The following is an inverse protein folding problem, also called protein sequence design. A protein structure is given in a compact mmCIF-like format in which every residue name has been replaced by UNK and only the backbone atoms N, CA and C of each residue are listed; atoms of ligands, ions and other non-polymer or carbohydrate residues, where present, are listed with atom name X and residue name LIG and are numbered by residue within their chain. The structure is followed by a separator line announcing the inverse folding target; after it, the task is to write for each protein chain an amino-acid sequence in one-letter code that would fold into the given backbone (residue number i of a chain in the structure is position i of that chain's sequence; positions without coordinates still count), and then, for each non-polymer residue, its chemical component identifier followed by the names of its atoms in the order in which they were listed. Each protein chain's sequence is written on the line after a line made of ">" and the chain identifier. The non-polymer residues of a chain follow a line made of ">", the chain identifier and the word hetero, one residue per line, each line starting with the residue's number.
data_IF_774388212230
#
_entry.id   IF_774388212230
#
_cell.length_a   1.000
_cell.length_b   1.000
_cell.length_c   1.000
_cell.angle_alpha   90.00
_cell.angle_beta   90.00
_cell.angle_gamma   90.00
#
_symmetry.space_group_name_H-M   'P 1'
#
loop_
_entity.id
_entity.type
_entity.pdbx_description
1 polymer ?
#
# COMPACT_ATOMS: atom_id res chain seq x y z
N UNK A 1 16.88 31.14 6.59
CA UNK A 1 16.38 32.71 5.79
C UNK A 1 15.15 31.56 4.91
N UNK A 2 13.88 31.77 5.24
CA UNK A 2 13.09 31.25 4.16
C UNK A 2 12.83 32.22 3.06
N UNK A 3 12.87 32.07 1.92
CA UNK A 3 12.50 33.06 0.43
C UNK A 3 10.82 33.28 0.37
N UNK A 4 10.47 33.93 0.10
CA UNK A 4 9.01 33.97 -0.14
C UNK A 4 8.79 33.34 -0.96
N UNK A 5 7.82 32.11 -1.61
CA UNK A 5 6.93 31.59 -2.77
C UNK A 5 7.11 32.65 -4.00
N UNK A 6 6.59 33.85 -3.63
CA UNK A 6 6.43 35.07 -4.48
C UNK A 6 7.27 35.72 -4.97
N UNK A 7 8.23 35.87 -3.97
CA UNK A 7 9.30 36.50 -4.57
C UNK A 7 10.10 35.74 -5.52
N UNK A 8 10.41 34.51 -4.94
CA UNK A 8 10.53 33.25 -6.52
C UNK A 8 10.14 33.69 -7.41
N UNK A 9 8.80 33.91 -7.76
CA UNK A 9 8.05 34.09 -8.98
C UNK A 9 8.56 35.11 -9.67
N UNK A 10 8.74 36.26 -8.53
CA UNK A 10 8.64 37.70 -9.59
C UNK A 10 10.27 37.56 -9.71
N UNK A 11 11.27 36.77 -8.79
CA UNK A 11 12.86 36.56 -9.29
C UNK A 11 12.68 35.98 -10.76
N UNK A 12 12.01 34.77 -10.61
CA UNK A 12 11.96 34.41 -12.28
C UNK A 12 11.55 34.98 -13.51
N UNK A 13 10.60 35.70 -13.08
CA UNK A 13 9.64 36.58 -14.08
C UNK A 13 10.84 37.73 -14.62
N UNK A 14 11.31 38.19 -13.96
CA UNK A 14 11.73 39.31 -13.95
C UNK A 14 13.47 38.97 -14.92
N UNK A 15 13.89 37.78 -14.67
CA UNK A 15 14.86 37.38 -15.29
C UNK A 15 14.95 36.14 -17.14
N UNK A 16 13.13 36.12 -16.81
CA UNK A 16 12.98 35.69 -18.48
C UNK A 16 12.89 36.64 -19.21
N UNK A 17 14.09 36.95 -19.98
CA UNK A 17 13.91 37.71 -21.14
C UNK A 17 12.79 38.11 -21.57
N UNK A 18 12.72 39.32 -21.86
CA UNK A 18 11.48 40.17 -22.01
C UNK A 18 10.68 39.46 -23.75
N UNK A 19 10.10 38.56 -23.58
CA UNK A 19 9.12 38.34 -24.82
C UNK A 19 8.74 39.13 -25.58
N UNK A 20 9.01 39.86 -26.62
CA UNK A 20 8.01 40.95 -26.91
C UNK A 20 6.58 40.66 -27.03
N UNK A 21 6.11 41.64 -26.78
CA UNK A 21 4.60 41.31 -26.37
C UNK A 21 3.85 40.97 -27.90
N UNK A 22 3.89 40.51 -28.79
CA UNK A 22 3.31 40.03 -29.90
C UNK A 22 3.74 38.79 -30.44
N UNK A 23 4.57 38.19 -29.30
CA UNK A 23 5.21 36.99 -29.52
C UNK A 23 4.57 35.77 -28.95
N UNK A 24 3.15 35.61 -27.71
CA UNK A 24 2.46 35.17 -27.07
C UNK A 24 1.25 35.19 -28.14
N UNK A 25 1.45 34.40 -29.37
CA UNK A 25 0.14 34.07 -29.84
C UNK A 25 0.13 32.49 -28.67
N UNK A 26 -1.11 32.36 -28.68
CA UNK A 26 -1.67 31.34 -27.50
C UNK A 26 -1.84 30.07 -29.04
N UNK A 27 -0.51 29.81 -28.92
CA UNK A 27 -0.86 28.09 -29.50
C UNK A 27 -1.46 27.38 -28.60
N UNK A 28 -2.76 27.66 -28.92
CA UNK A 28 -3.44 26.01 -28.10
C UNK A 28 -2.69 25.49 -28.80
N UNK A 29 -1.69 24.72 -28.47
CA UNK A 29 -0.69 23.16 -28.58
C UNK A 29 -1.99 22.50 -28.19
N UNK A 30 -3.10 21.97 -28.52
CA UNK A 30 -4.27 20.99 -28.80
C UNK A 30 -3.10 19.79 -28.38
N UNK A 31 -3.12 19.32 -26.93
CA UNK A 31 -2.39 18.55 -26.29
C UNK A 31 -2.66 17.03 -27.31
N UNK A 32 -1.23 16.48 -27.97
CA UNK A 32 -1.48 15.61 -28.61
C UNK A 32 -2.67 14.58 -28.44
N UNK A 33 -3.09 14.21 -29.73
CA UNK A 33 -4.42 12.94 -29.26
C UNK A 33 -3.34 12.04 -29.11
N UNK A 34 -3.14 11.40 -28.14
CA UNK A 34 -2.58 10.58 -27.53
C UNK A 34 -3.66 10.09 -27.39
N UNK A 35 -4.07 9.22 -27.99
CA UNK A 35 -4.69 8.26 -27.40
C UNK A 35 -3.71 6.70 -26.96
N UNK A 36 -3.55 6.99 -25.98
CA UNK A 36 -2.73 6.07 -25.10
C UNK A 36 -3.33 4.62 -24.97
N UNK A 37 -2.64 4.27 -26.17
CA UNK A 37 -3.21 2.42 -26.43
C UNK A 37 -3.29 2.02 -25.55
N UNK A 38 -4.44 0.96 -25.34
CA UNK A 38 -4.51 0.18 -24.11
C UNK A 38 -3.63 -0.82 -23.85
N UNK A 39 -2.89 -1.23 -22.41
CA UNK A 39 -2.11 -2.21 -22.14
C UNK A 39 -2.57 -3.65 -23.13
N UNK A 40 -1.28 -4.03 -23.88
CA UNK A 40 -1.57 -5.64 -24.57
C UNK A 40 -0.34 -6.27 -23.82
N UNK A 41 -0.70 -7.28 -23.63
CA UNK A 41 0.21 -8.08 -22.77
C UNK A 41 1.29 -9.04 -24.29
N UNK A 42 0.50 -8.78 -25.11
CA UNK A 42 1.15 -9.51 -26.42
C UNK A 42 2.51 -8.69 -26.93
N UNK A 43 2.44 -7.28 -26.33
CA UNK A 43 3.39 -6.73 -26.68
C UNK A 43 5.13 -6.90 -26.26
N UNK A 44 4.80 -8.03 -24.66
CA UNK A 44 5.78 -8.93 -24.42
C UNK A 44 6.15 -10.00 -23.76
N UNK A 45 7.28 -10.29 -23.92
CA UNK A 45 8.05 -11.72 -23.82
C UNK A 45 7.87 -12.29 -22.27
N UNK A 46 7.21 -12.97 -21.93
CA UNK A 46 7.38 -13.43 -20.25
C UNK A 46 8.06 -14.41 -19.61
N UNK A 47 8.87 -13.92 -18.84
CA UNK A 47 9.58 -15.52 -18.12
C UNK A 47 8.89 -15.51 -16.96
N UNK A 48 8.67 -16.63 -16.55
CA UNK A 48 8.23 -17.23 -15.25
C UNK A 48 9.10 -17.73 -14.33
N UNK A 49 8.93 -17.50 -12.72
CA UNK A 49 9.69 -17.81 -11.79
C UNK A 49 9.32 -19.30 -11.62
N UNK A 50 10.14 -20.39 -11.81
CA UNK A 50 10.04 -21.26 -11.34
C UNK A 50 10.86 -22.17 -10.19
N UNK A 51 9.85 -22.50 -9.15
CA UNK A 51 10.72 -22.47 -7.84
C UNK A 51 11.78 -24.01 -7.82
N UNK A 52 11.04 -24.92 -8.94
CA UNK A 52 11.85 -25.76 -8.96
C UNK A 52 13.35 -26.55 -9.91
N UNK A 53 13.45 -25.05 -10.79
CA UNK A 53 14.92 -24.75 -11.85
C UNK A 53 15.23 -23.80 -11.06
N UNK A 54 16.51 -23.79 -10.70
CA UNK A 54 17.22 -22.76 -10.71
C UNK A 54 17.84 -22.04 -11.57
N UNK A 55 18.26 -22.52 -12.82
CA UNK A 55 18.06 -21.51 -13.64
C UNK A 55 17.09 -20.27 -14.32
N UNK A 56 16.14 -20.82 -13.93
CA UNK A 56 14.74 -19.46 -13.82
C UNK A 56 15.23 -18.95 -12.62
N UNK A 57 15.63 -19.53 -11.69
CA UNK A 57 15.56 -18.30 -10.15
C UNK A 57 16.12 -17.36 -10.41
N UNK A 58 18.03 -17.82 -10.97
CA UNK A 58 18.62 -16.66 -11.04
C UNK A 58 18.28 -15.77 -11.83
N UNK A 59 17.52 -15.54 -12.71
CA UNK A 59 17.29 -14.56 -13.78
C UNK A 59 16.40 -13.74 -12.39
N UNK A 60 15.77 -14.19 -11.15
CA UNK A 60 15.30 -12.71 -10.58
C UNK A 60 15.81 -12.25 -9.78
N UNK A 61 17.18 -12.69 -9.61
CA UNK A 61 18.38 -12.70 -8.23
C UNK A 61 18.17 -11.17 -8.01
N UNK A 62 18.91 -10.01 -9.37
CA UNK A 62 19.25 -8.61 -9.47
C UNK A 62 17.70 -8.11 -8.72
N UNK A 63 16.68 -8.47 -8.82
CA UNK A 63 15.88 -7.68 -8.82
C UNK A 63 15.43 -7.79 -7.71
N UNK A 64 15.52 -9.25 -6.14
CA UNK A 64 15.21 -9.09 -5.04
C UNK A 64 16.45 -9.07 -4.01
N UNK A 65 17.20 -9.17 -4.53
CA UNK A 65 18.49 -9.43 -3.24
C UNK A 65 18.55 -8.22 -2.89
N UNK A 66 18.54 -7.08 -3.47
CA UNK A 66 18.70 -5.92 -1.91
C UNK A 66 17.47 -5.40 -1.78
N UNK A 67 15.98 -5.79 -2.38
CA UNK A 67 15.07 -6.12 -1.34
C UNK A 67 14.94 -7.37 -0.18
N UNK A 68 15.67 -7.77 0.31
CA UNK A 68 16.17 -8.82 1.16
C UNK A 68 14.94 -9.66 1.00
N UNK A 69 14.08 -9.83 -0.14
CA UNK A 69 12.85 -11.15 -0.41
C UNK A 69 13.43 -12.11 -0.66
N UNK A 70 12.86 -13.10 0.33
CA UNK A 70 14.05 -14.84 0.15
C UNK A 70 13.05 -15.78 -0.96
N UNK A 71 13.94 -16.55 -1.21
CA UNK A 71 13.66 -17.83 -2.11
C UNK A 71 12.54 -18.19 -1.83
N UNK A 72 11.91 -18.66 -0.47
CA UNK A 72 10.98 -19.09 -0.05
C UNK A 72 9.67 -18.33 -0.43
N UNK A 73 10.01 -17.00 -0.06
CA UNK A 73 8.76 -15.81 -0.81
C UNK A 73 8.55 -15.97 -1.93
N UNK A 74 9.34 -15.65 -2.69
CA UNK A 74 9.36 -15.54 -4.17
C UNK A 74 9.02 -17.29 -4.57
N UNK A 75 9.49 -18.24 -4.29
CA UNK A 75 8.33 -19.26 -4.61
C UNK A 75 6.88 -19.60 -3.66
N UNK A 76 6.46 -18.54 -2.87
CA UNK A 76 4.92 -18.72 -2.58
C UNK A 76 4.21 -17.67 -3.43
N UNK A 77 4.90 -16.83 -3.82
CA UNK A 77 4.51 -16.22 -5.37
C UNK A 77 4.55 -15.84 -6.54
N UNK A 78 5.17 -17.05 -6.55
CA UNK A 78 6.03 -17.63 -7.73
C UNK A 78 4.75 -17.19 -9.19
N UNK A 79 3.49 -17.03 -8.80
CA UNK A 79 2.49 -16.96 -9.93
C UNK A 79 2.02 -15.65 -9.98
N UNK A 80 2.43 -14.60 -8.99
CA UNK A 80 2.09 -13.09 -9.36
C UNK A 80 3.03 -12.28 -9.58
N UNK A 81 3.87 -12.49 -10.19
CA UNK A 81 5.41 -12.14 -10.69
C UNK A 81 5.92 -12.62 -12.18
N UNK A 82 6.48 -11.81 -12.96
CA UNK A 82 7.42 -12.06 -14.10
C UNK A 82 8.39 -11.59 -14.41
N UNK A 83 9.36 -11.82 -15.34
CA UNK A 83 9.92 -10.95 -16.10
C UNK A 83 9.72 -10.61 -17.57
N UNK A 84 8.88 -9.48 -17.76
CA UNK A 84 8.58 -8.95 -19.28
C UNK A 84 9.45 -8.35 -20.23
N UNK A 85 9.63 -8.75 -21.16
CA UNK A 85 10.90 -8.14 -21.89
C UNK A 85 9.87 -7.45 -23.33
N UNK A 86 9.76 -6.39 -23.17
CA UNK A 86 9.30 -5.46 -24.15
C UNK A 86 10.56 -4.83 -25.61
N UNK A 87 9.99 -5.06 -26.59
CA UNK A 87 10.92 -4.12 -27.34
C UNK A 87 10.62 -2.94 -28.02
N UNK A 88 11.42 -2.05 -27.97
CA UNK A 88 10.78 -0.30 -28.02
C UNK A 88 10.92 -0.67 -29.65
N UNK A 89 10.60 0.62 -30.07
CA UNK A 89 10.36 1.13 -31.69
C UNK A 89 11.72 0.92 -32.12
N UNK A 90 12.78 1.36 -31.18
CA UNK A 90 14.13 1.68 -31.84
C UNK A 90 14.68 0.40 -32.05
N UNK A 91 14.00 -0.86 -31.73
CA UNK A 91 14.37 -2.04 -31.53
C UNK A 91 15.22 -2.33 -30.53
N UNK A 92 15.41 -1.89 -29.21
CA UNK A 92 16.39 -1.69 -27.78
C UNK A 92 14.72 -3.00 -27.22
N UNK A 93 15.29 -4.01 -26.71
CA UNK A 93 14.41 -4.35 -25.83
C UNK A 93 15.08 -4.37 -24.45
N UNK A 94 14.02 -3.96 -23.45
CA UNK A 94 14.28 -3.93 -21.83
C UNK A 94 13.80 -5.10 -20.95
N UNK A 95 13.92 -5.76 -20.01
CA UNK A 95 13.27 -7.04 -19.04
C UNK A 95 13.49 -5.74 -17.69
N UNK A 96 11.94 -6.10 -17.35
CA UNK A 96 11.58 -5.70 -15.56
C UNK A 96 10.98 -6.70 -15.05
N UNK A 97 10.90 -6.56 -13.93
CA UNK A 97 10.09 -7.68 -12.88
C UNK A 97 8.68 -6.73 -12.62
N UNK A 98 7.79 -7.51 -13.60
CA UNK A 98 6.78 -7.08 -13.61
C UNK A 98 5.57 -7.47 -12.65
N UNK A 99 4.42 -7.02 -12.08
CA UNK A 99 3.70 -8.00 -11.45
C UNK A 99 2.41 -7.74 -11.53
N UNK A 100 1.61 -8.44 -12.48
CA UNK A 100 0.73 -8.51 -13.64
C UNK A 100 -0.78 -7.43 -12.05
N UNK A 101 -1.41 -6.49 -13.03
CA UNK A 101 -2.68 -5.87 -12.69
C UNK A 101 -3.50 -6.56 -13.58
N UNK A 102 -4.53 -7.20 -12.28
CA UNK A 102 -5.75 -7.87 -13.10
C UNK A 102 -6.96 -6.95 -12.80
N UNK A 103 -7.98 -7.37 -13.57
CA UNK A 103 -9.48 -7.06 -12.98
C UNK A 103 -9.88 -7.99 -11.80
N UNK A 104 -10.44 -7.44 -10.61
CA UNK A 104 -10.86 -8.45 -9.67
C UNK A 104 -12.13 -8.80 -10.40
N UNK A 105 -12.82 -8.45 -11.19
CA UNK A 105 -14.46 -9.25 -11.49
C UNK A 105 -14.14 -9.75 -12.82
N UNK A 106 -12.89 -9.79 -13.37
CA UNK A 106 -12.28 -10.67 -14.44
C UNK A 106 -11.49 -11.61 -13.94
N UNK A 107 -11.48 -12.27 -13.67
CA UNK A 107 -10.44 -13.31 -12.91
C UNK A 107 -9.25 -13.87 -13.95
N UNK A 108 -8.03 -13.77 -13.99
CA UNK A 108 -6.80 -13.62 -14.79
C UNK A 108 -7.10 -12.61 -15.98
N UNK A 109 -7.76 -11.95 -16.09
CA UNK A 109 -7.50 -10.55 -17.31
C UNK A 109 -6.46 -9.47 -16.79
N UNK A 110 -5.43 -9.93 -17.52
CA UNK A 110 -4.34 -8.75 -16.83
C UNK A 110 -4.54 -7.57 -17.63
N UNK A 111 -4.70 -6.27 -17.39
CA UNK A 111 -4.90 -5.15 -17.39
C UNK A 111 -3.54 -4.00 -17.23
N UNK A 112 -2.50 -4.62 -16.86
CA UNK A 112 -1.18 -3.42 -16.66
C UNK A 112 -0.19 -4.38 -16.10
N UNK A 113 1.17 -3.72 -16.23
CA UNK A 113 1.88 -4.35 -15.19
C UNK A 113 2.28 -3.33 -14.18
N UNK A 114 2.71 -3.14 -12.66
CA UNK A 114 3.25 -2.47 -12.03
C UNK A 114 5.02 -3.28 -12.41
N UNK A 115 5.96 -2.31 -13.09
CA UNK A 115 7.44 -2.46 -13.42
C UNK A 115 7.87 -2.42 -12.30
N UNK A 116 9.37 -2.69 -12.40
CA UNK A 116 10.26 -2.70 -11.53
C UNK A 116 11.87 -2.89 -11.92
N UNK A 117 12.69 -2.11 -12.23
CA UNK A 117 13.95 -2.24 -12.53
C UNK A 117 14.71 -3.15 -11.81
N UNK A 118 16.27 -3.70 -11.92
CA UNK A 118 17.08 -4.21 -11.05
C UNK A 118 17.19 -3.08 -9.42
N UNK A 119 16.91 -4.14 -8.40
CA UNK A 119 17.39 -3.29 -7.45
C UNK A 119 19.21 -2.82 -7.33
N UNK A 120 19.46 -2.09 -6.72
CA UNK A 120 20.60 -1.36 -6.08
C UNK A 120 20.21 -1.37 -4.67
N UNK A 121 21.75 -1.01 -4.25
CA UNK A 121 22.05 -1.61 -2.95
C UNK A 121 21.78 -1.05 -1.59
N UNK A 122 20.89 0.35 -1.85
CA UNK A 122 20.46 0.92 -1.10
C UNK A 122 18.59 0.37 -0.83
N UNK A 123 18.47 -0.77 -1.56
CA UNK A 123 16.96 -1.25 -1.84
C UNK A 123 15.79 -0.85 -2.70
N UNK A 124 16.45 0.15 -3.35
CA UNK A 124 16.00 1.17 -4.58
C UNK A 124 15.86 0.29 -5.78
N UNK A 125 14.68 0.62 -6.62
CA UNK A 125 15.26 0.08 -8.00
C UNK A 125 15.25 1.16 -9.06
N UNK A 126 16.28 0.77 -9.57
CA UNK A 126 16.28 1.88 -11.03
C UNK A 126 15.74 2.03 -12.08
N UNK A 127 14.17 1.20 -12.24
CA UNK A 127 13.51 2.02 -12.81
C UNK A 127 11.53 1.50 -11.42
N UNK A 128 11.13 2.52 -11.35
CA UNK A 128 9.84 2.16 -10.76
C UNK A 128 8.56 3.01 -11.61
N UNK A 129 7.89 2.46 -12.13
CA UNK A 129 6.62 2.66 -12.90
C UNK A 129 5.73 1.83 -13.88
N UNK A 130 4.27 2.11 -14.33
CA UNK A 130 3.65 1.19 -15.16
C UNK A 130 4.02 1.19 -16.60
N UNK A 131 3.71 -0.59 -16.96
CA UNK A 131 3.55 -0.56 -18.43
C UNK A 131 2.96 0.37 -19.10
N UNK A 132 3.57 0.70 -20.34
CA UNK A 132 1.71 1.99 -20.90
C UNK A 132 0.41 1.09 -21.23
N UNK A 133 -0.19 2.38 -20.87
CA UNK A 133 -1.42 1.73 -21.36
C UNK A 133 -2.24 0.63 -19.96
N UNK A 134 -1.32 0.71 -18.77
CA UNK A 134 -2.20 0.23 -17.74
C UNK A 134 -3.32 0.73 -16.97
N UNK A 135 -4.58 -0.16 -16.88
CA UNK A 135 -5.33 0.26 -16.63
C UNK A 135 -5.20 0.62 -15.19
N UNK A 136 -5.16 1.96 -14.70
CA UNK A 136 -4.74 2.14 -12.81
C UNK A 136 -6.00 2.54 -12.34
N UNK A 137 -6.94 3.00 -12.33
CA UNK A 137 -8.60 2.76 -12.27
C UNK A 137 -9.19 1.44 -11.49
N UNK A 138 -8.35 0.59 -12.70
CA UNK A 138 -9.32 -0.86 -12.07
C UNK A 138 -8.28 -1.97 -11.56
N UNK A 139 -7.55 -1.50 -12.11
CA UNK A 139 -6.09 -2.81 -11.88
C UNK A 139 -5.79 -2.88 -10.61
N UNK A 140 -5.67 -4.22 -10.32
CA UNK A 140 -5.10 -4.22 -9.02
C UNK A 140 -3.97 -5.54 -9.17
N UNK A 141 -2.99 -5.23 -8.52
CA UNK A 141 -2.32 -6.80 -8.18
C UNK A 141 -2.87 -7.99 -7.28
N UNK A 142 -3.12 -9.25 -7.63
CA UNK A 142 -3.96 -10.04 -6.29
C UNK A 142 -2.93 -11.22 -6.25
N UNK A 143 -2.55 -11.76 -5.26
CA UNK A 143 -1.80 -12.66 -5.16
C UNK A 143 -2.07 -13.50 -3.74
N UNK A 144 -2.31 -15.41 -3.77
CA UNK A 144 -2.35 -16.32 -2.86
C UNK A 144 -1.20 -17.09 -2.77
N UNK A 145 -0.24 -17.21 -1.88
CA UNK A 145 0.60 -18.35 -1.93
C UNK A 145 0.13 -19.90 -2.00
N UNK A 146 -1.28 -20.02 -1.46
CA UNK A 146 -1.85 -21.52 -1.55
C UNK A 146 -2.55 -21.13 -3.13
N UNK A 147 -2.93 -20.28 -3.36
CA UNK A 147 -3.35 -20.17 -4.69
C UNK A 147 -5.12 -19.96 -4.31
N UNK A 148 -5.35 -19.48 -3.49
CA UNK A 148 -6.80 -19.09 -2.83
C UNK A 148 -7.60 -18.30 -3.86
N UNK A 149 -8.71 -18.64 -4.57
CA UNK A 149 -9.55 -17.57 -5.22
C UNK A 149 -9.67 -16.10 -4.35
N UNK A 150 -10.21 -15.32 -4.76
CA UNK A 150 -10.79 -13.86 -4.31
C UNK A 150 -11.91 -14.61 -3.54
N UNK A 151 -12.63 -15.37 -3.99
CA UNK A 151 -14.34 -14.73 -3.52
C UNK A 151 -14.30 -15.99 -2.41
N UNK A 152 -13.42 -16.91 -2.55
CA UNK A 152 -13.04 -18.13 -1.43
C UNK A 152 -11.50 -17.32 0.01
N UNK A 153 -11.55 -15.72 -0.10
CA UNK A 153 -10.51 -15.13 0.99
C UNK A 153 -11.19 -14.97 1.77
N UNK A 154 -10.64 -15.95 2.88
CA UNK A 154 -11.26 -15.81 4.32
C UNK A 154 -10.00 -14.52 4.80
N UNK A 155 -9.43 -14.08 4.85
CA UNK A 155 -8.60 -13.02 4.68
C UNK A 155 -7.87 -12.05 3.18
N UNK A 156 -8.07 -11.02 3.52
CA UNK A 156 -7.39 -10.13 2.52
C UNK A 156 -6.89 -8.96 3.05
N UNK A 157 -5.43 -9.06 2.96
CA UNK A 157 -4.42 -8.54 3.05
C UNK A 157 -4.06 -6.80 2.45
N UNK A 158 -4.18 -5.76 2.54
CA UNK A 158 -4.12 -4.28 1.54
C UNK A 158 -2.92 -3.78 2.05
N UNK A 159 -2.29 -3.50 0.42
CA UNK A 159 -1.16 -3.41 0.48
C UNK A 159 -0.87 -2.01 -0.75
N UNK A 160 -0.04 -1.03 -0.78
CA UNK A 160 0.34 -0.10 -1.34
C UNK A 160 1.47 -0.70 -2.65
N UNK A 161 2.16 -1.50 -2.74
CA UNK A 161 2.73 -2.14 -2.89
C UNK A 161 3.43 -3.82 -3.04
N UNK A 162 3.29 -4.62 -4.23
CA UNK A 162 3.25 -6.26 -4.25
C UNK A 162 5.03 -6.29 -3.25
N UNK A 163 5.99 -5.45 -3.11
CA UNK A 163 6.98 -5.26 -2.36
C UNK A 163 6.92 -5.38 -0.80
N UNK A 164 6.19 -4.49 -0.57
CA UNK A 164 5.46 -4.66 0.83
C UNK A 164 4.99 -5.39 1.72
N UNK A 165 3.93 -6.30 0.63
CA UNK A 165 2.85 -7.26 0.22
C UNK A 165 3.69 -8.92 0.91
N UNK A 166 5.00 -8.85 0.18
CA UNK A 166 5.81 -10.22 -0.08
C UNK A 166 6.52 -9.83 1.53
N UNK A 167 7.18 -8.53 1.58
CA UNK A 167 7.69 -8.56 2.98
C UNK A 167 7.17 -8.66 4.37
N UNK A 168 5.86 -8.09 4.18
CA UNK A 168 4.76 -8.63 4.99
C UNK A 168 4.72 -10.33 5.03
N UNK A 169 4.19 -10.63 4.47
CA UNK A 169 4.43 -12.36 4.26
C UNK A 169 5.53 -13.17 4.78
N UNK A 170 6.69 -12.51 4.48
CA UNK A 170 7.96 -13.42 4.80
C UNK A 170 8.55 -12.58 6.05
N UNK A 171 7.83 -11.42 6.62
CA UNK A 171 8.25 -11.45 7.97
C UNK A 171 7.22 -11.44 8.90
N UNK A 172 5.79 -12.37 8.87
CA UNK A 172 5.06 -13.36 9.30
C UNK A 172 4.82 -14.45 9.32
N UNK A 173 5.37 -15.12 7.86
CA UNK A 173 4.30 -16.30 7.60
C UNK A 173 4.56 -17.36 8.50
N UNK A 174 6.17 -17.49 9.89
CA UNK A 174 6.91 -18.94 10.26
C UNK A 174 6.11 -18.16 11.64
N UNK A 175 5.48 -17.54 11.67
CA UNK A 175 3.98 -17.36 13.58
C UNK A 175 2.94 -16.97 12.53
N UNK A 176 1.93 -16.97 11.82
CA UNK A 176 1.27 -16.74 11.35
C UNK A 176 0.91 -18.05 9.73
N UNK A 177 0.67 -19.05 10.65
CA UNK A 177 0.10 -20.12 8.88
C UNK A 177 -0.99 -19.74 8.11
N UNK A 178 -2.22 -18.90 8.63
CA UNK A 178 -2.61 -18.07 7.69
C UNK A 178 -2.81 -17.59 6.66
N UNK A 179 -1.72 -16.90 6.63
CA UNK A 179 -1.05 -16.47 5.75
C UNK A 179 -0.97 -16.88 4.07
N UNK A 180 -0.68 -18.30 4.10
CA UNK A 180 -0.08 -18.88 3.62
C UNK A 180 -1.77 -19.27 2.44
N UNK A 181 -3.23 -19.46 3.26
CA UNK A 181 -4.14 -19.51 2.37
C UNK A 181 -4.54 -17.62 2.33
N UNK A 182 -4.51 -16.74 2.53
CA UNK A 182 -4.64 -15.55 2.62
C UNK A 182 -4.47 -15.04 0.85
N UNK A 183 -5.08 -14.05 1.07
CA UNK A 183 -5.24 -13.23 -0.86
C UNK A 183 -4.67 -11.46 -0.11
N UNK A 184 -3.38 -11.62 -1.11
CA UNK A 184 -2.39 -9.99 -0.75
C UNK A 184 -3.31 -9.79 -1.73
N UNK A 185 -3.51 -8.13 -1.55
CA UNK A 185 -4.09 -6.92 -2.64
C UNK A 185 -3.01 -5.80 -2.58
N UNK A 186 -2.38 -5.63 -3.92
CA UNK A 186 -2.18 -4.35 -3.72
C UNK A 186 -2.45 -3.40 -5.04
N UNK A 187 -2.68 -2.00 -4.78
CA UNK A 187 -3.43 -1.16 -5.40
C UNK A 187 -2.39 -0.46 -6.22
N UNK A 188 -0.65 -0.74 -5.96
CA UNK A 188 0.21 -0.59 -6.68
C UNK A 188 0.03 1.21 -6.76
N UNK A 189 -0.24 2.15 -6.04
CA UNK A 189 -0.37 3.06 -5.69
C UNK A 189 -1.23 3.64 -5.00
N UNK A 190 -1.89 4.97 -4.54
CA UNK A 190 -3.13 5.47 -3.97
C UNK A 190 -4.55 4.90 -4.35
N UNK A 191 -5.40 4.24 -3.70
CA UNK A 191 -6.61 3.22 -4.20
C UNK A 191 -7.35 4.13 -4.83
N UNK A 192 -7.99 3.77 -5.76
CA UNK A 192 -9.34 4.34 -6.63
C UNK A 192 -10.66 3.68 -5.88
N UNK A 193 -11.56 3.94 -5.64
CA UNK A 193 -13.03 3.98 -4.96
C UNK A 193 -13.28 2.53 -6.22
N UNK A 194 -12.60 2.17 -7.42
CA UNK A 194 -13.09 1.19 -7.93
C UNK A 194 -12.10 -0.08 -8.13
N UNK A 195 -10.93 0.20 -8.13
CA UNK A 195 -10.03 -0.91 -7.27
C UNK A 195 -10.79 -1.02 -6.11
N UNK A 196 -10.96 -0.31 -4.81
CA UNK A 196 -11.39 -1.28 -3.39
C UNK A 196 -12.94 -1.85 -3.57
N UNK A 197 -13.50 -1.10 -4.49
CA UNK A 197 -14.82 -1.97 -4.89
C UNK A 197 -14.99 -3.19 -5.48
N UNK A 198 -14.01 -3.13 -6.59
CA UNK A 198 -14.02 -4.21 -7.37
C UNK A 198 -13.24 -5.47 -6.51
N UNK A 199 -12.21 -5.53 -5.45
CA UNK A 199 -12.41 -6.36 -4.71
C UNK A 199 -12.81 -6.57 -3.50
N UNK A 200 -14.01 -6.31 -2.95
CA UNK A 200 -14.54 -5.88 -1.73
C UNK A 200 -15.50 -6.66 -1.73
N UNK A 201 -16.63 -5.94 -3.15
CA UNK A 201 -18.10 -6.86 -3.66
C UNK A 201 -17.82 -8.26 -3.68
N UNK A 202 -16.43 -8.67 -3.60
CA UNK A 202 -16.08 -10.41 -3.94
C UNK A 202 -15.64 -10.74 -2.43
N UNK A 203 -14.89 -10.12 -1.41
CA UNK A 203 -14.82 -10.26 -0.51
C UNK A 203 -15.03 -10.26 0.91
N UNK A 204 -16.32 -9.35 1.05
CA UNK A 204 -16.95 -9.32 1.77
C UNK A 204 -18.00 -10.93 2.40
N UNK A 205 -17.65 -11.61 3.18
CA UNK A 205 -17.41 -11.38 4.58
C UNK A 205 -15.93 -11.95 5.21
N UNK A 206 -14.83 -11.59 4.44
CA UNK A 206 -13.88 -12.09 4.36
C UNK A 206 -12.95 -10.78 5.63
N UNK A 207 -12.60 -11.02 6.45
CA UNK A 207 -11.57 -10.40 7.25
C UNK A 207 -10.67 -9.35 6.24
N UNK A 208 -10.91 -8.22 6.89
CA UNK A 208 -9.74 -7.33 6.12
C UNK A 208 -8.80 -6.65 6.46
N UNK A 209 -7.66 -6.38 6.05
CA UNK A 209 -6.22 -6.43 7.07
C UNK A 209 -5.46 -5.49 6.34
N UNK A 210 -5.72 -3.83 6.66
CA UNK A 210 -5.60 -2.92 5.99
C UNK A 210 -3.67 -2.61 6.57
N UNK A 211 -3.13 -2.82 5.48
CA UNK A 211 -1.58 -2.87 5.74
C UNK A 211 -0.52 -1.73 5.16
N UNK A 212 -1.31 -0.82 5.08
CA UNK A 212 -0.63 0.16 4.08
C UNK A 212 0.86 0.99 5.11
N UNK A 213 1.50 1.58 4.23
CA UNK A 213 2.93 2.22 5.01
C UNK A 213 2.38 3.31 5.93
N UNK A 214 3.25 3.89 6.68
CA UNK A 214 2.81 4.51 7.98
C UNK A 214 2.82 5.96 7.02
N UNK A 215 2.72 6.90 6.28
CA UNK A 215 2.66 7.90 5.96
C UNK A 215 1.15 8.32 5.93
N UNK A 216 1.05 10.07 6.09
CA UNK A 216 0.14 10.77 5.70
C UNK A 216 -0.87 9.99 4.89
N UNK A 217 -0.23 10.38 3.62
CA UNK A 217 -0.97 10.33 2.58
C UNK A 217 -1.62 8.54 1.83
N UNK A 218 -0.98 7.75 2.86
CA UNK A 218 -1.04 6.31 3.28
C UNK A 218 -2.67 6.37 4.16
N UNK A 219 -2.44 7.35 5.05
CA UNK A 219 -3.17 6.67 5.90
C UNK A 219 -4.89 7.37 5.76
N UNK A 220 -4.39 8.55 4.59
CA UNK A 220 -6.12 9.16 3.78
C UNK A 220 -6.37 7.74 3.15
N UNK A 221 -5.28 6.80 2.58
CA UNK A 221 -5.83 5.66 1.76
C UNK A 221 -6.40 4.93 2.47
N UNK A 222 -5.92 4.33 3.41
CA UNK A 222 -6.38 3.58 4.62
C UNK A 222 -7.90 4.02 5.26
N UNK A 223 -7.77 4.72 5.65
CA UNK A 223 -8.99 5.62 5.52
C UNK A 223 -10.44 5.45 4.58
N UNK A 224 -10.23 6.02 3.25
CA UNK A 224 -10.70 5.70 2.06
C UNK A 224 -10.95 4.45 2.19
N UNK A 225 -10.70 3.01 2.37
CA UNK A 225 -10.74 1.87 2.26
C UNK A 225 -11.66 1.45 3.45
N UNK A 226 -11.10 1.94 4.46
CA UNK A 226 -12.29 1.96 5.27
C UNK A 226 -13.87 2.14 5.04
N UNK A 227 -13.66 3.39 4.63
CA UNK A 227 -15.19 3.82 4.27
C UNK A 227 -15.85 3.26 3.03
N UNK A 228 -15.00 2.32 2.15
CA UNK A 228 -15.57 1.90 1.35
C UNK A 228 -15.88 0.08 1.91
N UNK A 229 -15.07 -0.32 2.95
CA UNK A 229 -15.44 -1.57 3.53
C UNK A 229 -17.07 -1.41 3.64
N UNK A 230 -17.48 -0.17 4.93
CA UNK A 230 -18.21 -0.21 4.95
C UNK A 230 -19.62 0.60 4.12
N UNK A 231 -19.16 1.27 3.07
CA UNK A 231 -20.15 1.27 1.87
C UNK A 231 -20.58 -0.10 1.48
N UNK A 232 -19.66 -0.76 0.82
CA UNK A 232 -19.96 -1.99 0.14
C UNK A 232 -20.83 -2.65 1.26
N UNK A 233 -20.70 -2.79 2.27
CA UNK A 233 -21.46 -3.51 3.27
C UNK A 233 -22.93 -3.28 3.36
N UNK A 234 -22.92 -1.81 3.37
CA UNK A 234 -24.20 -0.84 3.54
C UNK A 234 -24.80 -1.12 2.18
N UNK A 235 -24.61 -1.20 0.83
CA UNK A 235 -24.83 -1.04 -0.40
C UNK A 235 -25.31 -2.67 -0.69
N UNK A 236 -24.61 -3.54 0.56
CA UNK A 236 -25.65 -5.26 0.12
C UNK A 236 -26.71 -5.21 1.16
N UNK A 237 -26.52 -4.27 2.55
CA UNK A 237 -27.36 -4.52 3.01
C UNK A 237 -28.96 -3.87 2.62
N UNK A 238 -28.74 -2.67 1.71
CA UNK A 238 -29.74 -2.20 1.33
C UNK A 238 -30.54 -2.96 0.16
N UNK A 239 -30.09 -3.36 -0.06
CA UNK A 239 -30.43 -4.70 -1.12
C UNK A 239 -31.48 -5.54 -0.50
N UNK A 240 -31.46 -5.75 1.40
CA UNK A 240 -32.50 -6.39 1.56
C UNK A 240 -34.26 -5.46 2.07
N UNK A 241 -35.08 -5.50 2.00
CA UNK A 241 -35.55 -4.63 1.90
C UNK A 241 -36.18 -4.17 2.91
N UNK A 242 -35.76 -4.76 4.32
CA UNK A 242 -35.94 -4.38 5.67
C UNK A 242 -34.90 -3.19 6.17
N UNK A 243 -33.56 -3.15 5.05
CA UNK A 243 -32.91 -1.74 6.07
C UNK A 243 -32.89 -0.12 5.24
N UNK A 244 -33.89 -0.55 3.85
CA UNK A 244 -34.13 0.55 3.64
C UNK A 244 -34.41 1.77 4.52
N UNK A 245 -35.56 1.72 5.28
CA UNK A 245 -36.32 2.34 5.87
C UNK A 245 -35.33 3.52 6.97
N UNK A 246 -34.33 2.59 7.61
CA UNK A 246 -33.24 3.28 8.51
C UNK A 246 -32.60 4.45 7.88
N UNK A 247 -32.13 4.12 6.57
CA UNK A 247 -30.75 5.26 5.85
C UNK A 247 -31.70 6.37 5.44
N UNK A 248 -33.04 6.14 5.22
CA UNK A 248 -34.50 7.25 5.07
C UNK A 248 -34.37 8.29 6.14
N UNK A 249 -34.60 7.53 7.03
CA UNK A 249 -34.93 7.90 8.08
C UNK A 249 -33.85 8.81 8.95
N UNK A 250 -32.46 9.23 8.74
CA UNK A 250 -31.40 9.91 9.21
C UNK A 250 -31.71 11.15 8.91
N UNK A 251 -32.28 12.27 9.82
CA UNK A 251 -32.07 13.75 9.67
C UNK A 251 -30.42 14.55 9.11
N UNK A 252 -31.05 15.44 8.38
CA UNK A 252 -30.10 16.09 7.70
C UNK A 252 -29.69 17.16 8.51
N UNK A 253 -29.69 17.15 9.77
CA UNK A 253 -29.96 18.19 10.65
C UNK A 253 -29.53 19.80 10.85
N UNK A 254 -30.28 20.54 9.42
CA UNK A 254 -29.73 22.01 9.04
C UNK A 254 -29.78 22.97 9.77
N UNK A 255 -31.34 22.97 10.75
CA UNK A 255 -31.45 23.60 11.48
C UNK A 255 -30.83 23.49 13.34
N UNK A 256 -30.04 22.68 13.45
CA UNK A 256 -29.36 22.25 14.90
C UNK A 256 -28.54 22.90 15.10
N UNK A 257 -28.36 23.11 16.25
CA UNK A 257 -27.12 23.54 17.12
C UNK A 257 -26.26 22.59 17.03
N UNK A 258 -24.96 23.20 17.32
CA UNK A 258 -23.13 22.36 16.99
C UNK A 258 -23.33 20.61 18.02
N UNK A 259 -23.77 21.03 19.46
CA UNK A 259 -23.98 20.10 20.12
C UNK A 259 -25.54 19.06 19.91
N UNK A 260 -26.61 19.76 19.25
CA UNK A 260 -27.76 18.64 18.87
C UNK A 260 -27.35 17.99 17.57
N UNK A 261 -26.61 18.73 16.57
CA UNK A 261 -25.71 18.01 15.41
C UNK A 261 -24.93 17.14 15.48
N UNK A 262 -24.02 16.85 16.89
CA UNK A 262 -23.49 15.90 17.21
C UNK A 262 -23.86 14.97 17.47
N UNK A 263 -25.10 14.88 18.00
CA UNK A 263 -25.83 13.60 18.23
C UNK A 263 -26.38 12.98 17.25
N UNK A 264 -26.32 13.29 16.03
CA UNK A 264 -26.97 13.03 15.36
C UNK A 264 -25.97 11.74 14.53
N UNK A 265 -26.10 10.81 13.95
CA UNK A 265 -25.06 9.82 13.04
C UNK A 265 -23.96 10.82 12.47
N UNK A 266 -24.90 11.60 11.03
CA UNK A 266 -23.84 12.27 10.54
C UNK A 266 -23.06 13.31 11.00
N UNK A 267 -23.61 14.03 12.01
CA UNK A 267 -22.67 15.08 12.96
C UNK A 267 -21.33 14.42 13.67
N UNK A 268 -22.22 13.60 14.51
CA UNK A 268 -20.93 12.36 15.35
C UNK A 268 -19.95 12.15 14.75
N UNK A 269 -20.08 11.02 13.05
CA UNK A 269 -19.37 11.00 12.13
C UNK A 269 -18.30 12.20 12.19
N UNK A 270 -19.09 13.33 11.50
CA UNK A 270 -18.03 14.26 11.26
C UNK A 270 -16.80 15.01 12.28
N UNK A 271 -17.62 15.06 12.79
CA UNK A 271 -16.52 15.76 14.85
C UNK A 271 -15.45 14.17 14.78
N UNK A 272 -16.21 13.16 15.16
CA UNK A 272 -15.46 12.00 15.05
C UNK A 272 -13.81 11.87 14.10
N UNK A 273 -14.15 12.39 13.27
CA UNK A 273 -13.59 11.90 12.13
C UNK A 273 -12.44 13.33 11.93
N UNK A 274 -12.86 14.56 12.32
CA UNK A 274 -11.83 15.82 12.68
C UNK A 274 -10.95 15.75 14.01
N UNK A 275 -11.56 14.81 15.03
CA UNK A 275 -10.49 14.40 16.11
C UNK A 275 -9.29 13.43 15.95
N UNK A 276 -9.96 12.36 14.96
CA UNK A 276 -8.88 11.15 14.89
C UNK A 276 -8.37 11.78 13.71
N UNK A 277 -8.18 12.56 12.63
CA UNK A 277 -7.39 13.23 11.83
C UNK A 277 -6.35 14.21 12.53
N UNK A 278 -6.90 15.07 13.55
CA UNK A 278 -5.87 15.78 14.68
C UNK A 278 -5.02 14.81 15.42
N UNK A 279 -5.33 13.86 15.99
CA UNK A 279 -5.02 12.99 16.62
C UNK A 279 -3.69 12.52 15.91
N UNK A 280 -4.25 12.15 14.77
CA UNK A 280 -3.03 11.20 13.93
C UNK A 280 -1.90 12.00 13.59
N UNK A 281 -2.33 13.18 12.97
CA UNK A 281 -1.60 14.50 12.52
C UNK A 281 0.17 14.74 13.83
N UNK A 282 -0.93 14.95 14.98
CA UNK A 282 0.18 14.74 16.17
C UNK A 282 1.04 14.02 16.51
N UNK A 283 0.35 12.84 16.18
CA UNK A 283 1.02 11.34 16.74
C UNK A 283 2.45 11.03 15.80
N UNK A 284 1.95 11.74 14.24
CA UNK A 284 2.89 11.65 13.08
C UNK A 284 3.77 12.41 13.27
N UNK A 285 3.81 13.67 13.98
CA UNK A 285 4.56 14.82 14.13
C UNK A 285 5.72 14.24 15.33
N UNK A 286 5.15 13.84 16.20
CA UNK A 286 5.58 13.18 17.73
C UNK A 286 6.25 12.29 16.72
N UNK A 287 6.07 11.20 15.87
CA UNK A 287 6.73 9.88 15.33
C UNK A 287 8.31 10.45 15.17
N UNK A 288 7.80 11.32 14.14
CA UNK A 288 9.56 12.18 13.37
C UNK A 288 10.45 12.73 13.90
N UNK A 289 9.55 13.39 15.21
CA UNK A 289 10.97 14.25 15.60
C UNK A 289 11.90 13.46 16.71
N UNK A 290 12.91 13.70 16.79
CA UNK A 290 14.39 12.89 17.57
C UNK A 290 14.06 13.53 19.58
N UNK A 291 12.98 14.83 18.85
CA UNK A 291 12.72 15.23 20.70
C UNK A 291 11.92 14.55 21.39
N UNK A 292 10.89 14.17 20.84
CA UNK A 292 10.18 13.78 21.58
C UNK A 292 10.31 12.22 22.16
N UNK A 293 9.81 11.92 23.68
CA UNK A 293 10.76 10.39 24.15
C UNK A 293 9.62 9.45 23.74
N UNK A 294 10.04 8.58 23.61
CA UNK A 294 8.84 7.32 23.32
C UNK A 294 7.75 7.41 24.10
N UNK A 295 7.92 7.40 25.56
CA UNK A 295 6.42 7.32 25.99
C UNK A 295 5.59 8.45 25.74
N UNK A 296 5.88 9.46 25.48
CA UNK A 296 5.04 10.61 25.05
C UNK A 296 4.23 9.94 23.42
N UNK A 297 5.30 9.49 23.04
CA UNK A 297 4.83 9.01 21.06
C UNK A 297 3.91 7.79 21.54
N UNK A 298 4.20 7.21 22.24
CA UNK A 298 3.38 5.55 22.50
C UNK A 298 1.81 6.43 23.31
N UNK A 299 1.87 7.28 23.99
CA UNK A 299 1.00 8.05 24.85
C UNK A 299 0.00 8.55 24.06
N UNK A 300 0.30 9.41 22.78
CA UNK A 300 -0.48 10.46 21.44
C UNK A 300 -0.63 8.77 20.45
N UNK A 301 0.22 8.00 20.04
CA UNK A 301 -0.68 6.71 19.76
C UNK A 301 -1.74 6.31 20.55
N UNK A 302 -1.79 5.94 21.67
CA UNK A 302 -2.63 5.46 22.33
C UNK A 302 -4.07 6.56 22.43
N UNK A 303 -3.70 7.79 22.59
CA UNK A 303 -5.09 8.75 21.99
C UNK A 303 -5.58 8.32 20.97
N UNK A 304 -4.33 8.82 19.77
CA UNK A 304 -5.24 8.52 18.26
C UNK A 304 -6.34 7.47 18.34
N UNK A 305 -5.98 6.06 18.63
CA UNK A 305 -6.29 4.48 18.89
C UNK A 305 -7.88 4.97 19.51
N UNK A 306 -7.76 5.62 20.65
CA UNK A 306 -8.97 6.21 20.87
C UNK A 306 -10.18 6.21 20.20
N UNK A 307 -9.70 7.92 19.14
CA UNK A 307 -10.12 8.81 18.59
C UNK A 307 -10.63 8.00 17.60
N UNK A 308 -10.02 7.10 17.04
CA UNK A 308 -10.17 6.04 15.52
C UNK A 308 -11.19 4.61 16.54
N UNK A 309 -11.02 4.11 17.06
CA UNK A 309 -12.79 3.75 17.41
C UNK A 309 -13.89 4.39 17.51
N UNK A 310 -13.66 5.43 18.28
CA UNK A 310 -14.70 6.22 18.55
C UNK A 310 -15.47 6.73 16.81
N UNK A 311 -14.42 7.42 15.90
CA UNK A 311 -15.02 7.27 14.95
C UNK A 311 -15.31 5.59 14.12
N UNK A 312 -14.93 4.56 13.97
CA UNK A 312 -15.34 3.77 13.80
C UNK A 312 -16.66 3.56 14.54
N UNK A 313 -16.95 3.49 15.36
CA UNK A 313 -18.44 3.04 16.37
C UNK A 313 -19.65 4.49 15.31
N UNK A 314 -19.19 5.69 15.24
CA UNK A 314 -20.14 6.64 14.76
C UNK A 314 -19.88 6.67 13.02
N UNK A 315 -19.19 5.72 12.31
CA UNK A 315 -19.19 5.46 11.09
C UNK A 315 -19.98 4.33 11.09
N UNK A 316 -20.26 3.28 12.14
CA UNK A 316 -20.94 1.86 11.86
C UNK A 316 -22.44 2.46 11.83
N UNK A 317 -22.80 3.41 13.31
CA UNK A 317 -23.95 3.69 13.63
C UNK A 317 -24.49 4.42 12.39
N UNK A 318 -23.71 6.09 11.65
CA UNK A 318 -24.68 6.51 10.68
C UNK A 318 -24.92 5.85 9.64
N UNK A 319 -23.68 3.90 9.21
CA UNK A 319 -24.06 3.42 7.75
C UNK A 319 -25.44 2.65 8.39
N UNK A 320 -26.10 2.52 10.09
CA UNK A 320 -26.69 1.67 10.36
C UNK A 320 -26.43 0.40 10.25
N UNK A 321 -25.60 -0.36 10.76
CA UNK A 321 -24.95 -1.55 10.51
C UNK A 321 -24.87 -2.00 11.95
N UNK A 322 -25.30 -2.71 12.35
CA UNK A 322 -25.52 -3.74 13.68
C UNK A 322 -24.21 -4.50 14.06
N UNK A 323 -23.87 -4.75 15.23
CA UNK A 323 -22.65 -5.43 15.69
C UNK A 323 -22.49 -7.53 14.92
N UNK A 324 -24.28 -7.61 14.30
CA UNK A 324 -23.60 -8.71 13.84
C UNK A 324 -23.61 -8.87 12.27
N UNK A 325 -23.46 -7.87 11.64
CA UNK A 325 -23.31 -7.91 10.18
C UNK A 325 -21.82 -6.48 10.59
N UNK A 326 -21.42 -6.39 11.41
CA UNK A 326 -19.65 -5.81 11.11
C UNK A 326 -19.16 -6.08 10.50
N UNK A 327 -17.99 -5.77 9.57
CA UNK A 327 -17.08 -6.42 9.12
C UNK A 327 -15.71 -6.25 10.02
N UNK A 328 -15.25 -7.32 10.17
CA UNK A 328 -13.98 -7.42 10.88
C UNK A 328 -13.23 -6.70 9.74
N UNK A 329 -12.27 -5.92 10.34
CA UNK A 329 -11.30 -5.23 9.81
C UNK A 329 -10.27 -4.88 10.81
N UNK A 330 -9.08 -4.87 10.40
CA UNK A 330 -7.59 -4.18 11.70
C UNK A 330 -6.93 -3.54 10.31
N UNK A 331 -6.52 -2.17 11.39
CA UNK A 331 -5.04 -2.19 10.82
C UNK A 331 -3.71 -2.43 10.96
N UNK A 332 -3.01 -2.59 10.42
CA UNK A 332 -1.31 -2.76 10.39
C UNK A 332 -0.49 -2.62 10.02
N UNK A 333 -0.02 -1.60 10.93
CA UNK A 333 1.35 -0.84 10.03
C UNK A 333 2.73 -0.92 10.38
N UNK A 334 3.90 -1.04 9.25
CA UNK A 334 5.31 -1.61 10.08
C UNK A 334 5.36 -0.57 11.41
N UNK A 335 6.57 -1.71 12.21
CA UNK A 335 7.07 -0.71 13.06
C UNK A 335 7.43 0.47 13.10
N UNK A 336 6.87 1.30 13.94
CA UNK A 336 7.55 2.93 13.96
C UNK A 336 8.61 3.52 13.07
N UNK A 337 9.63 2.88 13.65
CA UNK A 337 10.93 2.70 13.07
C UNK A 337 11.38 2.90 11.71
N UNK A 338 10.36 2.57 10.53
CA UNK A 338 10.60 2.00 9.19
C UNK A 338 8.91 2.55 8.54
N UNK A 339 9.27 3.21 7.39
CA UNK A 339 8.13 3.67 6.68
C UNK A 339 7.22 2.77 5.53
N UNK A 340 7.98 1.46 5.64
CA UNK A 340 7.40 0.26 4.75
C UNK A 340 7.96 -1.22 5.45
N UNK A 341 6.91 -1.95 5.16
CA UNK A 341 7.22 -3.55 5.40
C UNK A 341 8.52 -3.84 4.64
N UNK A 342 8.48 -3.35 3.81
CA UNK A 342 10.01 -4.07 2.99
C UNK A 342 11.19 -2.92 3.44
N UNK A 343 10.99 -1.59 4.22
CA UNK A 343 12.09 -1.38 4.96
C UNK A 343 12.43 -1.57 6.26
N UNK A 344 11.24 -2.21 6.71
CA UNK A 344 11.26 -3.22 8.26
C UNK A 344 12.40 -4.59 7.88
N UNK A 345 11.79 -5.53 6.73
CA UNK A 345 12.44 -6.57 6.25
C UNK A 345 14.07 -6.71 6.57
N UNK A 346 14.57 -5.11 5.30
CA UNK A 346 15.50 -5.24 5.41
C UNK A 346 16.44 -4.43 6.94
N UNK A 347 15.89 -3.85 7.65
CA UNK A 347 16.45 -3.45 8.79
C UNK A 347 16.26 -4.83 9.71
N UNK A 348 16.00 -5.71 9.74
CA UNK A 348 15.36 -6.55 10.58
C UNK A 348 16.68 -7.71 10.28
N UNK A 349 16.62 -7.85 8.86
CA UNK A 349 17.81 -8.92 8.01
C UNK A 349 19.45 -8.14 8.35
N UNK A 350 19.96 -6.55 8.42
CA UNK A 350 21.00 -5.97 8.75
C UNK A 350 21.17 -6.44 10.28
N UNK A 351 20.25 -6.50 10.91
CA UNK A 351 20.75 -6.48 12.46
C UNK A 351 20.93 -7.65 12.68
N UNK A 352 20.31 -9.11 12.26
CA UNK A 352 20.61 -10.52 12.38
C UNK A 352 21.58 -10.75 11.98
N UNK A 353 22.42 -10.21 10.68
CA UNK A 353 23.51 -10.21 10.12
C UNK A 353 24.83 -9.82 11.21
N UNK A 354 24.11 -8.56 11.56
CA UNK A 354 25.45 -7.40 13.02
C UNK A 354 24.93 -8.37 13.95
N UNK A 355 24.13 -9.13 14.22
CA UNK A 355 24.26 -10.07 15.57
C UNK A 355 25.27 -11.63 15.12
N UNK A 356 25.03 -12.16 14.27
CA UNK A 356 25.71 -13.22 13.63
C UNK A 356 27.25 -13.39 13.28
N UNK A 357 27.81 -12.06 13.01
CA UNK A 357 28.87 -11.83 13.19
C UNK A 357 29.68 -11.26 14.37
N UNK A 358 28.92 -10.84 15.28
CA UNK A 358 28.99 -10.76 16.65
C UNK A 358 29.92 -11.72 17.25
N UNK A 359 28.70 -12.66 17.23
CA UNK A 359 28.74 -14.26 17.86
C UNK A 359 29.99 -14.88 17.16
N UNK A 360 30.22 -14.97 15.97
CA UNK A 360 31.15 -15.58 15.25
C UNK A 360 32.64 -15.01 15.88
N UNK A 361 32.69 -13.69 16.06
CA UNK A 361 33.86 -13.19 16.32
C UNK A 361 33.79 -13.56 17.50
N UNK A 362 33.24 -13.47 19.07
CA UNK A 362 33.20 -13.88 20.41
C UNK A 362 33.44 -15.23 20.30
N UNK A 363 32.94 -16.35 19.21
CA UNK A 363 33.74 -17.44 19.39
C UNK A 363 35.02 -17.84 19.25
N UNK A 364 35.66 -16.97 18.20
CA UNK A 364 36.79 -17.11 17.60
C UNK A 364 37.78 -16.96 18.77
N UNK A 365 37.20 -15.64 19.22
CA UNK A 365 38.03 -15.00 20.43
C UNK A 365 38.40 -15.72 21.52
N UNK A 366 37.50 -16.98 21.74
CA UNK A 366 37.13 -17.42 22.96
C UNK A 366 37.94 -19.03 22.40
N UNK A 367 38.16 -19.19 21.24
CA UNK A 367 38.90 -20.82 20.44
C UNK A 367 40.10 -20.64 20.72
N UNK A 368 40.73 -18.98 20.56
CA UNK A 368 42.23 -18.75 20.58
C UNK A 368 42.32 -18.46 21.62
N UNK A 369 41.62 -17.70 23.12
CA UNK A 369 42.20 -18.18 24.34
C UNK A 369 42.27 -19.16 24.82
N UNK A 370 41.10 -19.96 23.96
CA UNK A 370 41.62 -21.88 24.86
C UNK A 370 43.10 -22.41 24.11
N UNK A 371 43.19 -22.24 22.84
CA UNK A 371 44.29 -22.47 22.52
C UNK A 371 45.54 -21.82 23.04
N UNK A 372 45.75 -20.33 23.60
CA UNK A 372 46.72 -19.71 24.12
C UNK A 372 46.98 -20.13 25.99
N UNK A 373 45.89 -21.01 26.11
CA UNK A 373 45.53 -21.26 28.09
C UNK A 373 45.93 -23.21 27.40
N UNK A 374 46.10 -23.37 26.90
CA UNK A 374 46.68 -25.31 26.75
C UNK A 374 48.02 -25.15 26.41
N UNK A 375 48.69 -24.29 25.88
CA UNK A 375 50.19 -24.37 25.40
C UNK A 375 51.06 -23.91 27.10
#
# INVERSE_FOLDING_TARGET
>A
EGIDPDDLVEFVSDRLLPVPAGALRKQTVEPPDWEVRPFDITDYELHRFDPKKRATQKRFYTYFTYRGIDLRTQAAFHRSFCLATKKRDDGVRYTRLSFPMVLPKEAGKIVGFEERGRARADGSSSYEDYAQGSNMDEGVWIASPAGTPLAEAKHVYWFESAFDAMAYYQLHRDRNRELDKAVFVSTSNFPSTKQMRGVLEQTIPARQHICFNSSTAWHDSAWKLEREIYCTVRDAIEQTPERKPYLDSIPDGQDLTEGEYYLLPKGGLQESCKWFDSEWEEAMSMRSSRLCAPEDVQDQIDTMNRCYREYREKLREFLGIDREHDVDFTREEPDYRHKSWNGQLLAEQRREESVGQRQEREESAEEERQTRLGR
#
